data_IF_588228066313
#
_entry.id   IF_588228066313
#
_cell.length_a   1.000
_cell.length_b   1.000
_cell.length_c   1.000
_cell.angle_alpha   90.00
_cell.angle_beta   90.00
_cell.angle_gamma   90.00
#
_symmetry.space_group_name_H-M   'P 1'
#
loop_
_entity.id
_entity.type
_entity.pdbx_description
1 polymer ?
#
# COMPACT_ATOMS: atom_id res chain seq x y z
N UNK A 1 -7.11 -6.81 -15.37
CA UNK A 1 -5.62 -6.07 -16.10
C UNK A 1 -4.64 -6.66 -17.47
N UNK A 2 -4.46 -6.18 -18.34
CA UNK A 2 -3.95 -7.08 -19.42
C UNK A 2 -2.65 -6.63 -19.77
N UNK A 3 -1.58 -5.65 -19.22
CA UNK A 3 -0.64 -4.94 -19.82
C UNK A 3 0.26 -6.13 -20.21
N UNK A 4 0.62 -6.40 -21.39
CA UNK A 4 1.69 -7.25 -21.86
C UNK A 4 2.96 -7.24 -21.01
N UNK A 5 3.18 -6.31 -20.58
CA UNK A 5 4.49 -6.06 -19.58
C UNK A 5 4.46 -7.02 -18.30
N UNK A 6 3.39 -6.90 -18.00
CA UNK A 6 2.88 -7.85 -16.80
C UNK A 6 2.73 -9.63 -17.35
N UNK A 7 2.34 -9.44 -18.09
CA UNK A 7 2.75 -10.98 -18.85
C UNK A 7 3.94 -11.33 -18.95
N UNK A 8 4.70 -10.33 -19.67
CA UNK A 8 6.81 -10.84 -19.71
C UNK A 8 7.34 -11.00 -18.23
N UNK A 9 6.70 -9.86 -17.47
CA UNK A 9 7.23 -10.02 -16.20
C UNK A 9 6.11 -9.73 -14.80
N UNK A 10 5.77 -10.08 -14.21
CA UNK A 10 4.62 -10.28 -13.27
C UNK A 10 4.98 -9.66 -12.23
N UNK A 11 6.47 -8.73 -12.08
CA UNK A 11 6.66 -7.78 -11.10
C UNK A 11 6.63 -6.03 -11.36
N UNK A 12 6.11 -6.22 -12.87
CA UNK A 12 6.26 -5.15 -13.09
C UNK A 12 4.41 -4.40 -13.25
N UNK A 13 3.52 -5.83 -12.40
CA UNK A 13 2.01 -5.47 -11.80
C UNK A 13 2.32 -4.25 -10.91
N UNK A 14 3.05 -4.31 -10.18
CA UNK A 14 3.35 -3.19 -8.99
C UNK A 14 3.58 -1.78 -9.74
N UNK A 15 4.16 -1.53 -10.79
CA UNK A 15 4.55 -0.33 -11.43
C UNK A 15 3.62 0.03 -11.65
N UNK A 16 2.56 -0.49 -12.57
CA UNK A 16 1.25 -0.33 -12.95
C UNK A 16 0.16 0.16 -11.43
N UNK A 17 0.11 -0.61 -11.14
CA UNK A 17 -0.52 -0.43 -9.40
C UNK A 17 0.05 0.90 -8.79
N UNK A 18 1.27 1.41 -8.32
CA UNK A 18 1.27 2.06 -7.64
C UNK A 18 1.29 3.89 -9.17
N UNK A 19 1.44 3.50 -10.36
CA UNK A 19 1.44 4.65 -10.55
C UNK A 19 -0.31 4.92 -11.35
N UNK A 20 -1.02 4.42 -10.80
CA UNK A 20 -2.84 4.70 -10.99
C UNK A 20 -3.02 4.93 -9.00
N UNK A 21 -2.23 4.66 -8.46
CA UNK A 21 -2.62 4.69 -7.20
C UNK A 21 -2.49 6.26 -6.36
N UNK A 22 -1.12 6.52 -6.68
CA UNK A 22 -0.42 7.53 -6.12
C UNK A 22 -0.98 9.01 -6.67
N UNK A 23 -1.53 9.67 -5.91
CA UNK A 23 -1.88 10.92 -6.28
C UNK A 23 -1.30 11.97 -6.60
N UNK A 24 -0.08 11.70 -5.80
CA UNK A 24 1.17 13.17 -5.82
C UNK A 24 2.35 12.45 -5.40
N UNK A 25 3.42 13.20 -5.98
CA UNK A 25 4.86 12.66 -5.63
C UNK A 25 5.08 13.57 -5.54
N UNK A 26 5.61 14.42 -4.51
CA UNK A 26 6.55 15.57 -4.04
C UNK A 26 5.97 17.00 -5.28
N UNK A 27 7.10 17.39 -6.30
CA UNK A 27 6.27 18.25 -7.29
C UNK A 27 6.12 18.19 -8.48
N UNK A 28 6.51 16.82 -8.43
CA UNK A 28 5.95 15.98 -10.03
C UNK A 28 4.29 16.55 -10.50
N UNK A 29 4.57 16.82 -11.73
CA UNK A 29 3.08 17.00 -12.60
C UNK A 29 2.31 15.98 -12.73
N UNK A 30 3.04 15.03 -13.28
CA UNK A 30 2.42 13.87 -13.64
C UNK A 30 2.97 12.53 -13.13
N UNK A 31 1.95 11.60 -12.48
CA UNK A 31 2.90 9.87 -12.00
C UNK A 31 2.25 9.18 -13.11
N UNK A 32 2.92 8.40 -13.71
CA UNK A 32 2.74 7.23 -14.81
C UNK A 32 3.91 6.55 -14.63
N UNK A 33 3.77 5.23 -15.32
CA UNK A 33 4.72 4.15 -15.34
C UNK A 33 6.32 4.08 -15.57
N UNK A 34 6.12 5.29 -16.43
CA UNK A 34 7.97 5.49 -16.39
C UNK A 34 8.45 6.04 -15.13
N UNK A 35 7.62 7.12 -14.82
CA UNK A 35 8.37 7.72 -13.74
C UNK A 35 8.51 6.90 -12.70
N UNK A 36 7.48 5.59 -12.14
CA UNK A 36 7.80 5.02 -10.86
C UNK A 36 9.07 3.47 -11.17
N UNK A 37 8.51 3.21 -12.27
CA UNK A 37 9.75 2.15 -12.62
C UNK A 37 11.53 2.92 -12.79
N UNK A 38 11.69 4.37 -12.80
CA UNK A 38 12.87 4.60 -13.02
C UNK A 38 13.00 5.29 -11.38
N UNK A 39 12.19 4.97 -10.40
CA UNK A 39 12.90 5.55 -9.14
C UNK A 39 14.26 4.06 -8.25
N UNK A 40 14.38 4.88 -7.64
CA UNK A 40 15.72 4.25 -6.61
C UNK A 40 15.12 2.70 -6.18
N UNK A 41 15.66 1.87 -5.93
CA UNK A 41 15.15 0.48 -5.68
C UNK A 41 14.93 0.69 -4.18
N UNK A 42 15.29 1.51 -3.40
CA UNK A 42 14.95 1.90 -1.74
C UNK A 42 13.35 2.64 -1.86
N UNK A 43 13.50 3.49 -2.15
CA UNK A 43 12.38 4.39 -2.96
C UNK A 43 11.08 3.64 -3.52
N UNK A 44 11.14 2.73 -4.09
CA UNK A 44 10.26 2.04 -5.14
C UNK A 44 10.03 0.64 -3.82
N UNK A 45 10.63 0.35 -3.03
CA UNK A 45 10.49 -0.69 -1.94
C UNK A 45 9.69 0.31 -0.77
N UNK A 46 9.94 1.36 -0.50
CA UNK A 46 9.65 2.25 0.18
C UNK A 46 7.91 2.68 0.14
N UNK A 47 7.75 2.51 -1.46
CA UNK A 47 6.04 2.91 -2.04
C UNK A 47 5.40 1.57 -1.77
N UNK A 48 6.09 0.26 -1.96
CA UNK A 48 5.43 -1.18 -1.99
C UNK A 48 4.85 -1.22 -0.49
N UNK A 49 5.53 -1.12 0.09
CA UNK A 49 5.56 -1.34 1.26
C UNK A 49 4.32 -0.47 2.10
N UNK A 50 4.05 1.21 2.01
CA UNK A 50 3.43 2.25 2.04
C UNK A 50 1.83 1.66 1.59
N UNK A 51 2.17 1.21 -0.21
CA UNK A 51 0.60 0.57 -0.44
C UNK A 51 0.31 -0.29 0.50
N UNK A 52 0.98 -1.78 0.68
CA UNK A 52 0.79 -2.89 1.87
C UNK A 52 0.05 -2.21 2.90
N UNK A 53 1.04 -0.93 3.61
CA UNK A 53 0.25 -1.12 5.36
C UNK A 53 -1.35 -0.60 4.52
N UNK A 54 -1.27 0.42 3.65
CA UNK A 54 -2.64 0.96 3.53
C UNK A 54 -3.92 -0.12 3.34
N UNK A 55 -3.42 -1.02 2.31
CA UNK A 55 -4.84 -1.99 1.78
C UNK A 55 -4.69 -3.22 2.87
N UNK A 56 -3.29 -3.48 3.82
CA UNK A 56 -3.48 -4.75 4.94
C UNK A 56 -4.09 -4.30 5.85
N UNK A 57 -4.24 -2.51 6.11
CA UNK A 57 -5.31 -2.02 7.54
C UNK A 57 -6.47 -1.93 7.21
N UNK A 58 -7.34 -2.51 5.70
CA UNK A 58 -8.48 -2.20 5.31
C UNK A 58 -9.54 -2.77 6.21
N UNK A 59 -9.51 -4.14 7.51
CA UNK A 59 -9.75 -3.72 8.88
C UNK A 59 -8.80 -3.27 9.74
N UNK A 60 -8.66 -2.24 10.31
CA UNK A 60 -8.22 -1.51 11.79
C UNK A 60 -8.61 -2.10 12.61
N UNK A 61 -9.11 -3.29 12.88
CA UNK A 61 -10.02 -3.89 13.69
C UNK A 61 -8.94 -5.13 14.55
N UNK A 62 -8.23 -4.54 15.94
CA UNK A 62 -8.08 -5.62 16.70
C UNK A 62 -9.32 -6.36 17.47
N UNK A 63 -9.55 -7.74 17.05
CA UNK A 63 -10.73 -8.64 17.82
C UNK A 63 -9.92 -8.61 19.22
N UNK A 64 -10.79 -8.12 19.91
CA UNK A 64 -10.36 -8.63 21.64
C UNK A 64 -11.49 -8.75 22.78
N UNK A 65 -10.65 -9.54 23.34
CA UNK A 65 -11.96 -10.73 24.54
C UNK A 65 -11.46 -10.20 25.47
N UNK A 66 -12.21 -9.53 26.54
CA UNK A 66 -12.11 -9.05 27.55
C UNK A 66 -12.26 -10.19 28.67
N UNK A 67 -11.01 -10.21 29.11
CA UNK A 67 -10.48 -11.59 30.16
C UNK A 67 -11.61 -11.37 31.28
N UNK A 68 -12.33 -10.45 32.05
CA UNK A 68 -13.25 -10.66 33.11
C UNK A 68 -14.67 -11.05 32.71
N UNK A 69 -14.98 -11.05 31.18
CA UNK A 69 -16.02 -11.20 31.27
C UNK A 69 -16.61 -12.15 29.97
N UNK A 70 -15.39 -12.01 28.78
CA UNK A 70 -15.50 -12.72 27.85
C UNK A 70 -16.28 -12.28 26.38
N UNK A 71 -16.54 -10.83 27.31
CA UNK A 71 -17.00 -9.80 25.65
C UNK A 71 -16.30 -9.82 24.43
N UNK A 72 -16.77 -10.16 23.17
CA UNK A 72 -15.98 -9.69 22.22
C UNK A 72 -16.14 -8.79 21.95
N UNK A 73 -15.12 -7.72 21.21
CA UNK A 73 -15.10 -6.52 20.87
C UNK A 73 -14.04 -5.65 20.09
N UNK A 74 -14.62 -5.13 18.99
CA UNK A 74 -13.46 -4.60 17.76
C UNK A 74 -12.66 -3.56 18.46
N UNK A 75 -11.27 -3.07 18.11
CA UNK A 75 -10.92 -2.09 18.33
C UNK A 75 -10.34 -1.43 17.72
N UNK A 76 -10.32 -0.18 16.96
CA UNK A 76 -9.81 0.93 15.88
C UNK A 76 -8.23 0.74 16.53
N UNK A 77 -7.78 -0.38 15.69
CA UNK A 77 -5.49 -0.19 15.83
C UNK A 77 -5.66 1.82 16.26
N UNK A 78 -4.69 2.64 17.51
CA UNK A 78 -4.08 3.74 17.50
C UNK A 78 -3.13 4.11 15.85
N UNK A 79 -3.48 5.02 15.29
CA UNK A 79 -2.32 5.45 14.41
C UNK A 79 -0.93 5.54 15.16
N UNK A 80 -0.11 4.85 15.57
CA UNK A 80 1.50 4.69 15.60
C UNK A 80 2.07 6.00 14.91
N UNK A 81 1.99 6.97 15.64
CA UNK A 81 2.75 8.30 14.84
C UNK A 81 2.29 9.80 15.98
N UNK A 82 2.19 9.93 16.92
CA UNK A 82 2.33 11.35 17.67
C UNK A 82 3.71 11.33 18.13
#
# INVERSE_FOLDING_TARGET
MKDPRVKSNPAYLTIILLSRVITKLGSLESINPAVIENLFASDLAYLQDLYARINENATNEIHAVCPKCGHKFDLEEPEQGE
#
